data_IF_189139191972
#
_entry.id   IF_189139191972
#
_cell.length_a   1.000
_cell.length_b   1.000
_cell.length_c   1.000
_cell.angle_alpha   90.00
_cell.angle_beta   90.00
_cell.angle_gamma   90.00
#
_symmetry.space_group_name_H-M   'P 1'
#
loop_
_entity.id
_entity.type
_entity.pdbx_description
1 polymer ?
#
# COMPACT_ATOMS: atom_id res chain seq x y z
N UNK A 1 7.13 10.89 2.80
CA UNK A 1 5.60 10.54 3.68
C UNK A 1 7.06 11.36 5.27
N UNK A 2 6.78 12.07 5.76
CA UNK A 2 7.61 12.12 7.71
C UNK A 2 6.50 11.86 8.49
N UNK A 3 6.83 11.31 10.10
CA UNK A 3 6.36 11.06 10.99
C UNK A 3 7.13 10.39 11.73
N UNK A 4 6.51 10.53 12.96
CA UNK A 4 6.85 10.08 14.29
C UNK A 4 6.56 8.46 14.69
N UNK A 5 7.86 7.11 14.65
CA UNK A 5 7.33 6.56 14.78
C UNK A 5 7.17 5.59 16.25
N UNK A 6 5.97 4.63 16.74
CA UNK A 6 6.01 4.33 17.99
C UNK A 6 5.60 3.06 17.99
N UNK A 7 6.47 2.09 18.97
CA UNK A 7 6.19 0.59 19.15
C UNK A 7 5.00 0.43 19.51
N UNK A 8 3.95 -0.67 19.55
CA UNK A 8 2.53 -1.19 19.80
C UNK A 8 3.43 -2.02 20.98
N UNK A 9 3.54 -2.11 22.26
CA UNK A 9 3.27 -2.64 23.16
C UNK A 9 1.99 -3.39 23.95
N UNK A 10 0.81 -2.67 23.64
CA UNK A 10 -0.74 -3.68 24.08
C UNK A 10 -0.79 -4.18 23.09
N UNK A 11 -1.44 -5.61 23.78
CA UNK A 11 -1.50 -6.82 22.73
C UNK A 11 -2.61 -6.66 22.08
N UNK A 12 -4.11 -6.29 22.70
CA UNK A 12 -5.17 -5.83 22.21
C UNK A 12 -4.78 -4.55 20.72
N UNK A 13 -4.21 -3.61 20.97
CA UNK A 13 -4.26 -3.11 19.60
C UNK A 13 -3.26 -3.58 18.37
N UNK A 14 -2.35 -4.63 19.10
CA UNK A 14 -1.65 -5.27 18.07
C UNK A 14 -2.75 -6.40 17.32
N UNK A 15 -3.78 -6.77 17.99
CA UNK A 15 -4.59 -7.95 17.82
C UNK A 15 -5.49 -6.63 16.60
N UNK A 16 -5.99 -5.91 16.73
CA UNK A 16 -6.86 -4.82 16.48
C UNK A 16 -6.00 -4.56 14.93
N UNK A 17 -4.53 -4.14 14.85
CA UNK A 17 -4.34 -4.03 13.87
C UNK A 17 -4.11 -5.29 12.81
N UNK A 18 -3.85 -6.40 13.35
CA UNK A 18 -4.17 -7.33 12.39
C UNK A 18 -5.40 -7.77 11.57
N UNK A 19 -6.12 -7.84 12.43
CA UNK A 19 -7.80 -7.54 11.96
C UNK A 19 -7.70 -6.76 11.01
N UNK A 20 -7.56 -5.98 10.96
CA UNK A 20 -7.55 -4.40 10.16
C UNK A 20 -6.77 -4.57 8.71
N UNK A 21 -5.70 -5.33 8.90
CA UNK A 21 -4.97 -5.61 7.97
C UNK A 21 -5.36 -6.77 6.85
N UNK A 22 -6.10 -7.98 7.67
CA UNK A 22 -6.74 -8.94 7.29
C UNK A 22 -7.89 -8.52 6.46
N UNK A 23 -9.25 -8.09 7.48
CA UNK A 23 -9.84 -7.56 6.53
C UNK A 23 -9.91 -6.79 5.53
N UNK A 24 -9.24 -5.71 5.26
CA UNK A 24 -8.40 -5.17 4.05
C UNK A 24 -8.14 -5.64 2.64
N UNK A 25 -6.95 -6.85 3.30
CA UNK A 25 -6.86 -7.78 1.73
C UNK A 25 -7.78 -8.57 1.65
N UNK A 26 -8.56 -9.62 2.61
CA UNK A 26 -9.20 -10.78 2.39
C UNK A 26 -10.84 -10.15 1.76
N UNK A 27 -11.27 -8.68 2.28
CA UNK A 27 -12.26 -8.29 1.85
C UNK A 27 -13.01 -8.53 0.52
N UNK A 28 -12.24 -8.64 -0.72
CA UNK A 28 -12.27 -8.78 -1.69
C UNK A 28 -12.43 -9.89 -2.48
N UNK A 29 -12.32 -11.07 -1.44
CA UNK A 29 -12.17 -12.73 -2.00
C UNK A 29 -13.66 -13.25 -1.69
N UNK A 30 -14.10 -14.59 -2.83
CA UNK A 30 -15.39 -15.11 -3.01
C UNK A 30 -15.70 -15.68 -1.19
N UNK A 31 -14.27 -16.00 -0.71
CA UNK A 31 -14.60 -16.43 0.80
C UNK A 31 -13.55 -16.03 1.65
N UNK A 32 -13.92 -15.09 2.33
CA UNK A 32 -13.02 -14.19 3.19
C UNK A 32 -12.23 -14.77 4.09
N UNK A 33 -11.23 -15.24 4.53
CA UNK A 33 -10.16 -15.52 5.84
C UNK A 33 -10.91 -14.47 6.62
N UNK A 34 -10.74 -14.92 8.07
CA UNK A 34 -10.86 -14.27 9.10
C UNK A 34 -9.92 -14.82 10.25
N UNK A 35 -9.16 -13.95 10.73
CA UNK A 35 -7.98 -13.71 11.82
C UNK A 35 -8.62 -14.17 12.87
N UNK A 36 -8.73 -15.62 13.59
CA UNK A 36 -9.28 -16.05 14.83
C UNK A 36 -7.93 -15.89 15.85
N UNK A 37 -7.92 -14.59 16.33
CA UNK A 37 -6.39 -14.34 17.07
C UNK A 37 -6.63 -14.59 18.68
N UNK A 38 -7.51 -15.29 19.40
CA UNK A 38 -7.88 -15.68 20.39
C UNK A 38 -7.39 -17.23 21.25
N UNK A 39 -6.28 -17.82 20.17
CA UNK A 39 -6.16 -18.70 20.57
C UNK A 39 -4.56 -18.67 21.05
N UNK A 40 -3.69 -19.47 21.79
CA UNK A 40 -2.61 -19.73 22.35
C UNK A 40 -1.28 -19.73 20.84
N UNK A 41 -1.83 -20.30 19.79
CA UNK A 41 -1.00 -20.26 18.77
C UNK A 41 -0.95 -19.02 18.11
N UNK A 42 -2.11 -18.84 17.80
CA UNK A 42 -2.12 -16.64 17.22
C UNK A 42 -1.37 -15.84 18.40
N UNK A 43 -1.26 -16.11 19.49
CA UNK A 43 -0.30 -15.49 21.11
C UNK A 43 0.76 -15.61 20.65
N UNK A 44 1.41 -16.82 20.42
CA UNK A 44 3.26 -17.32 19.93
C UNK A 44 3.41 -17.10 18.91
N UNK A 45 2.65 -16.39 17.54
CA UNK A 45 3.03 -15.92 16.33
C UNK A 45 3.17 -14.46 16.74
N UNK A 46 2.42 -13.60 17.43
CA UNK A 46 1.86 -12.31 17.74
C UNK A 46 3.27 -11.83 18.43
N UNK A 47 4.09 -12.84 19.57
CA UNK A 47 5.14 -12.83 19.91
C UNK A 47 6.54 -12.44 19.17
N UNK A 48 6.75 -13.20 17.77
CA UNK A 48 7.47 -13.37 16.62
C UNK A 48 7.41 -11.87 16.07
N UNK A 49 6.36 -11.06 16.02
CA UNK A 49 6.40 -9.84 15.06
C UNK A 49 6.61 -8.13 16.34
N UNK A 50 7.01 -7.24 15.81
CA UNK A 50 6.60 -6.22 16.41
C UNK A 50 5.54 -4.80 15.37
N UNK A 51 4.78 -4.68 16.61
CA UNK A 51 3.81 -3.86 15.76
C UNK A 51 4.23 -2.62 16.01
N UNK A 52 4.33 -1.62 14.83
CA UNK A 52 4.50 0.12 15.31
C UNK A 52 3.36 0.70 14.41
N UNK A 53 3.06 2.26 14.77
CA UNK A 53 2.31 3.77 14.10
C UNK A 53 3.34 4.42 13.71
N UNK A 54 3.23 4.88 12.74
CA UNK A 54 3.86 6.12 12.09
C UNK A 54 2.69 7.53 12.51
N UNK A 55 2.67 7.98 13.07
CA UNK A 55 2.07 9.75 13.06
C UNK A 55 2.51 10.30 12.45
N UNK A 56 1.76 10.28 11.13
CA UNK A 56 1.91 11.23 9.61
C UNK A 56 2.08 12.88 10.37
N UNK A 57 3.20 12.99 10.12
CA UNK A 57 3.57 14.72 10.49
C UNK A 57 3.38 15.64 8.73
N UNK A 58 3.44 14.65 8.07
CA UNK A 58 3.46 15.49 6.67
C UNK A 58 3.79 14.33 5.39
N UNK A 59 3.29 14.50 4.45
CA UNK A 59 3.06 13.76 3.32
C UNK A 59 3.54 14.65 1.71
N UNK A 60 4.64 14.19 1.38
CA UNK A 60 5.08 15.02 0.32
C UNK A 60 5.10 13.94 -0.88
N UNK A 61 3.96 14.22 -2.12
CA UNK A 61 3.75 13.49 -3.40
C UNK A 61 4.53 14.13 -4.47
N UNK A 62 5.07 13.40 -5.28
CA UNK A 62 6.11 13.65 -6.95
C UNK A 62 5.55 13.29 -7.90
N UNK A 63 4.42 13.78 -8.34
CA UNK A 63 4.55 13.34 -9.54
C UNK A 63 5.24 13.43 -10.90
N UNK A 64 5.64 13.05 -11.79
CA UNK A 64 6.89 12.73 -12.49
C UNK A 64 6.03 12.39 -13.89
N UNK A 65 5.08 13.06 -14.47
CA UNK A 65 4.76 12.36 -15.74
C UNK A 65 5.19 13.35 -17.16
N UNK A 66 6.11 13.52 -17.14
CA UNK A 66 6.69 14.18 -18.69
C UNK A 66 6.36 15.54 -18.97
N UNK A 67 5.32 16.41 -17.89
CA UNK A 67 4.86 17.58 -18.28
C UNK A 67 5.52 18.64 -19.17
N UNK A 68 6.89 18.89 -19.10
CA UNK A 68 7.55 19.33 -19.69
C UNK A 68 8.31 19.29 -21.14
N UNK A 69 7.07 18.23 -21.60
CA UNK A 69 7.45 18.03 -23.38
C UNK A 69 6.35 17.94 -24.20
N UNK A 70 6.59 18.11 -25.24
CA UNK A 70 4.99 18.95 -26.46
C UNK A 70 4.47 17.75 -26.09
N UNK A 71 3.14 17.83 -26.54
CA UNK A 71 2.02 16.73 -26.25
C UNK A 71 2.27 15.70 -27.20
N UNK A 72 2.88 16.12 -28.60
CA UNK A 72 3.36 14.61 -29.43
C UNK A 72 4.24 13.72 -28.65
N UNK A 73 5.44 14.39 -27.85
CA UNK A 73 6.50 13.45 -27.41
C UNK A 73 5.81 12.44 -26.16
N UNK A 74 4.47 13.50 -25.12
CA UNK A 74 3.91 12.77 -24.17
C UNK A 74 3.09 11.79 -24.86
N UNK A 75 2.18 12.01 -26.08
CA UNK A 75 1.43 10.73 -26.67
C UNK A 75 2.27 9.30 -26.99
N UNK A 76 3.32 9.84 -27.68
CA UNK A 76 4.57 8.57 -28.29
C UNK A 76 5.20 7.87 -26.69
N UNK A 77 5.18 8.64 -25.57
CA UNK A 77 5.36 7.40 -24.35
C UNK A 77 4.78 7.06 -23.94
N UNK A 78 3.22 7.54 -24.19
CA UNK A 78 2.61 6.75 -23.53
C UNK A 78 1.97 5.59 -24.40
N UNK A 79 2.10 5.73 -26.01
CA UNK A 79 2.25 4.29 -26.63
C UNK A 79 2.92 3.44 -26.39
N UNK A 80 4.03 3.45 -26.38
CA UNK A 80 5.34 3.06 -26.03
C UNK A 80 5.00 2.46 -24.29
N UNK A 81 4.44 2.97 -23.43
CA UNK A 81 4.36 2.11 -22.49
C UNK A 81 3.45 1.47 -22.11
N UNK A 82 1.97 2.00 -22.59
CA UNK A 82 0.84 0.34 -23.26
C UNK A 82 1.90 -0.69 -23.62
N UNK A 83 2.45 -0.63 -24.32
CA UNK A 83 3.08 -1.97 -24.90
C UNK A 83 4.52 -2.61 -24.60
N UNK A 84 4.49 -2.03 -23.55
CA UNK A 84 6.21 -2.51 -23.02
C UNK A 84 5.38 -3.27 -22.08
N UNK A 85 6.57 -4.22 -21.98
CA UNK A 85 6.17 -5.80 -20.89
C UNK A 85 6.83 -5.76 -19.29
N UNK A 86 7.50 -4.21 -19.20
CA UNK A 86 8.18 -3.66 -17.94
C UNK A 86 6.70 -3.75 -16.87
N UNK A 87 7.35 -4.23 -15.77
CA UNK A 87 6.15 -4.22 -14.54
C UNK A 87 5.75 -2.75 -14.05
N UNK A 88 4.68 -2.46 -13.76
CA UNK A 88 3.95 -1.09 -13.57
C UNK A 88 4.22 0.23 -15.16
N UNK A 89 4.08 -0.57 -15.61
CA UNK A 89 4.03 0.62 -17.55
C UNK A 89 3.40 1.17 -17.70
N UNK A 90 2.28 0.37 -17.27
CA UNK A 90 0.60 0.42 -17.62
C UNK A 90 -0.15 1.66 -16.52
N UNK A 91 0.56 1.18 -15.92
CA UNK A 91 -0.11 2.33 -14.74
C UNK A 91 0.58 3.95 -14.40
N UNK A 92 1.69 3.94 -14.84
CA UNK A 92 2.21 5.12 -15.30
C UNK A 92 1.34 5.86 -16.17
N UNK A 93 0.48 5.34 -17.06
CA UNK A 93 -0.51 5.97 -18.14
C UNK A 93 -1.69 6.48 -17.81
N UNK A 94 -1.17 7.98 -17.23
CA UNK A 94 -2.64 8.66 -16.76
C UNK A 94 -3.09 9.67 -17.77
N UNK A 95 -4.35 8.90 -18.37
CA UNK A 95 -5.11 9.87 -19.91
C UNK A 95 -5.21 11.25 -19.14
N UNK A 96 -5.58 11.76 -17.89
CA UNK A 96 -6.25 13.17 -17.07
C UNK A 96 -5.06 13.75 -17.46
N UNK A 97 -3.97 13.58 -17.75
CA UNK A 97 -2.96 14.90 -17.45
C UNK A 97 -2.59 15.87 -19.00
N UNK A 98 -3.57 15.61 -19.45
CA UNK A 98 -3.47 15.99 -21.04
C UNK A 98 -4.38 17.16 -21.16
#
# INVERSE_FOLDING_TARGET
MYGECRIIEDKQKMKNMIEKTVNFYESSMPIPWKAELDDKFTDGLMNGIVGFEIKINKIEGKWKLNQNYSLQRQQNVIEGLKTSPQYGAEEVVIEECL
#
